data_IF_876022116313
#
_entry.id   IF_876022116313
#
_cell.length_a   1.000
_cell.length_b   1.000
_cell.length_c   1.000
_cell.angle_alpha   90.00
_cell.angle_beta   90.00
_cell.angle_gamma   90.00
#
_symmetry.space_group_name_H-M   'P 1'
#
loop_
_entity.id
_entity.type
_entity.pdbx_description
1 polymer ?
#
# COMPACT_ATOMS: atom_id res chain seq x y z
N UNK A 1 4.31 9.51 10.90
CA UNK A 1 2.84 9.63 10.50
C UNK A 1 2.39 8.04 9.86
N UNK A 2 0.94 7.94 10.42
CA UNK A 2 0.43 7.02 10.01
C UNK A 2 -0.85 7.20 8.73
N UNK A 3 0.19 6.81 7.74
CA UNK A 3 -0.62 7.10 5.89
C UNK A 3 -1.76 6.02 5.61
N UNK A 4 -2.71 6.11 5.67
CA UNK A 4 -3.55 5.06 5.50
C UNK A 4 -3.93 5.60 4.01
N UNK A 5 -4.39 4.79 3.09
CA UNK A 5 -4.44 4.89 1.70
C UNK A 5 -5.78 4.08 1.21
N UNK A 6 -7.30 4.55 0.95
CA UNK A 6 -8.07 4.28 0.14
C UNK A 6 -7.35 4.19 -1.28
N UNK A 7 -7.71 2.24 -1.77
CA UNK A 7 -7.74 2.35 -2.95
C UNK A 7 -9.33 1.85 -3.69
N UNK A 8 -9.68 2.24 -4.75
CA UNK A 8 -10.90 2.30 -5.93
C UNK A 8 -10.87 2.23 -7.06
N UNK A 9 -11.26 1.23 -7.82
CA UNK A 9 -11.67 1.19 -8.97
C UNK A 9 -13.10 1.85 -9.54
N UNK A 10 -12.87 2.75 -10.08
CA UNK A 10 -13.89 3.04 -10.99
C UNK A 10 -14.09 2.70 -12.12
N UNK A 11 -15.26 1.90 -12.05
CA UNK A 11 -15.76 1.20 -13.52
C UNK A 11 -17.03 2.13 -14.64
N UNK A 12 -16.62 3.29 -14.63
CA UNK A 12 -17.65 4.18 -15.24
C UNK A 12 -17.62 4.20 -17.21
N UNK A 13 -16.52 3.31 -17.73
CA UNK A 13 -16.66 3.46 -18.87
C UNK A 13 -16.36 2.47 -19.53
N UNK A 14 -17.54 1.47 -18.85
CA UNK A 14 -17.22 -0.30 -19.38
C UNK A 14 -17.71 -0.38 -20.95
N UNK A 15 -18.50 0.95 -21.27
CA UNK A 15 -19.02 0.35 -22.83
C UNK A 15 -19.06 1.66 -23.52
N UNK A 16 -18.73 1.57 -24.90
CA UNK A 16 -18.20 0.59 -25.90
C UNK A 16 -16.56 0.43 -25.33
N UNK A 17 -16.07 1.47 -24.73
CA UNK A 17 -14.18 2.18 -24.37
C UNK A 17 -14.00 0.76 -23.29
N UNK A 18 -14.61 0.32 -22.94
CA UNK A 18 -13.53 -0.50 -21.49
C UNK A 18 -12.66 -0.19 -21.21
N UNK A 19 -12.91 1.51 -20.51
CA UNK A 19 -11.55 2.07 -19.78
C UNK A 19 -12.16 1.58 -18.44
N UNK A 20 -11.24 1.47 -17.88
CA UNK A 20 -11.56 1.03 -16.03
C UNK A 20 -10.56 2.42 -15.55
N UNK A 21 -10.69 3.32 -14.59
CA UNK A 21 -10.18 4.07 -14.04
C UNK A 21 -9.62 3.55 -12.42
N UNK A 22 -8.25 3.52 -12.31
CA UNK A 22 -7.46 2.84 -10.84
C UNK A 22 -7.27 4.17 -10.08
N UNK A 23 -7.72 4.24 -8.81
CA UNK A 23 -7.63 5.45 -8.04
C UNK A 23 -7.12 5.07 -6.87
N UNK A 24 -6.01 5.64 -6.18
CA UNK A 24 -5.75 5.77 -4.82
C UNK A 24 -5.63 7.40 -4.55
N UNK A 25 -6.11 7.39 -3.09
CA UNK A 25 -6.28 8.24 -2.20
C UNK A 25 -5.11 8.11 -0.63
N UNK A 26 -5.24 9.20 -0.50
CA UNK A 26 -4.44 9.33 1.31
C UNK A 26 -5.42 9.57 2.03
N UNK A 27 -6.56 9.48 3.03
CA UNK A 27 -7.25 9.65 4.14
C UNK A 27 -7.35 10.37 4.92
N UNK A 28 -5.80 10.71 5.29
CA UNK A 28 -5.44 11.92 5.87
C UNK A 28 -5.80 12.63 5.39
N UNK A 29 -4.97 13.32 4.50
CA UNK A 29 -4.34 14.74 3.10
C UNK A 29 -5.42 14.78 2.28
N UNK A 30 -6.29 13.59 2.13
CA UNK A 30 -6.99 13.76 0.54
C UNK A 30 -6.48 13.81 -0.38
N UNK A 31 -5.02 13.75 -0.75
CA UNK A 31 -4.35 13.44 -1.54
C UNK A 31 -4.23 12.98 -2.64
N UNK A 32 -4.69 12.80 -3.63
CA UNK A 32 -4.57 11.78 -5.35
C UNK A 32 -3.17 10.94 -5.00
N UNK A 33 -2.95 9.59 -4.68
CA UNK A 33 -1.45 9.24 -4.70
C UNK A 33 -1.20 8.58 -6.11
N UNK A 34 -1.98 7.82 -6.51
CA UNK A 34 -2.26 8.05 -7.91
C UNK A 34 -4.06 7.81 -8.85
N UNK A 35 -3.63 8.16 -9.78
CA UNK A 35 -4.95 8.00 -11.06
C UNK A 35 -4.35 7.93 -12.21
N UNK A 36 -4.67 6.61 -12.44
CA UNK A 36 -4.66 5.62 -13.95
C UNK A 36 -5.67 5.43 -14.88
N UNK A 37 -6.08 5.41 -15.86
CA UNK A 37 -6.70 5.46 -17.03
C UNK A 37 -6.66 3.77 -17.23
N UNK A 38 -6.42 2.98 -17.65
CA UNK A 38 -6.41 1.01 -18.73
C UNK A 38 -7.80 0.99 -18.89
N UNK A 39 -7.45 -0.34 -19.96
CA UNK A 39 -8.40 -1.15 -20.69
C UNK A 39 -8.55 -2.53 -20.06
N UNK A 40 -7.94 -2.67 -18.98
CA UNK A 40 -8.10 -3.59 -17.84
C UNK A 40 -8.35 -3.53 -16.62
N UNK A 41 -8.98 -4.46 -16.20
CA UNK A 41 -8.85 -4.79 -14.30
C UNK A 41 -8.26 -5.73 -14.22
N UNK A 42 -6.78 -6.00 -14.57
CA UNK A 42 -6.13 -6.57 -14.15
C UNK A 42 -5.33 -6.24 -12.68
N UNK A 43 -5.14 -7.44 -11.61
CA UNK A 43 -4.54 -7.13 -10.48
C UNK A 43 -3.22 -6.80 -10.22
N UNK A 44 -2.15 -7.39 -11.67
CA UNK A 44 -1.28 -6.75 -12.17
C UNK A 44 -0.93 -5.25 -11.90
N UNK A 45 -1.97 -5.05 -12.95
CA UNK A 45 -1.98 -3.53 -13.24
C UNK A 45 -2.16 -2.36 -12.14
N UNK A 46 -3.10 -2.67 -11.09
CA UNK A 46 -3.25 -2.34 -10.10
C UNK A 46 -2.37 -2.44 -8.86
N UNK A 47 -1.73 -3.00 -8.86
CA UNK A 47 -0.20 -3.30 -8.12
C UNK A 47 0.82 -2.45 -9.03
N UNK A 48 1.14 -2.54 -9.85
CA UNK A 48 2.15 -1.29 -10.40
C UNK A 48 1.91 -0.19 -10.28
N UNK A 49 0.66 0.48 -10.23
CA UNK A 49 0.21 1.94 -9.88
C UNK A 49 0.74 1.78 -8.20
N UNK A 50 0.35 0.91 -7.77
CA UNK A 50 0.35 1.18 -6.49
C UNK A 50 1.92 1.21 -6.18
N UNK A 51 2.57 0.32 -6.50
CA UNK A 51 4.11 0.37 -6.18
C UNK A 51 5.06 1.76 -6.50
N UNK A 52 4.37 2.35 -8.04
CA UNK A 52 4.82 3.78 -8.21
C UNK A 52 4.28 4.81 -7.18
N UNK A 53 3.13 4.52 -6.49
CA UNK A 53 3.14 5.55 -5.85
C UNK A 53 3.40 5.37 -4.20
N UNK A 54 3.83 3.81 -3.59
CA UNK A 54 4.53 4.10 -2.60
C UNK A 54 6.29 4.42 -3.38
N UNK A 55 6.77 4.33 -4.19
CA UNK A 55 8.03 4.49 -4.59
C UNK A 55 7.88 6.52 -4.27
N UNK A 56 7.03 6.52 -4.64
CA UNK A 56 6.95 8.21 -4.87
C UNK A 56 6.26 8.60 -3.20
N UNK A 57 5.79 8.04 -2.27
CA UNK A 57 4.92 8.83 -0.70
C UNK A 57 5.22 7.78 0.57
N UNK A 58 5.92 6.79 -0.12
CA UNK A 58 6.69 5.59 0.86
C UNK A 58 5.36 4.94 1.65
N UNK A 59 5.48 3.73 1.99
CA UNK A 59 4.56 2.59 1.85
C UNK A 59 3.53 3.44 3.17
N UNK A 60 2.20 2.84 3.22
CA UNK A 60 1.15 3.62 3.96
C UNK A 60 0.75 2.20 5.47
N UNK A 61 0.83 3.06 6.09
CA UNK A 61 0.13 2.30 7.48
C UNK A 61 -0.81 0.97 7.22
N UNK A 62 -1.31 1.43 6.13
CA UNK A 62 -2.45 0.59 6.25
C UNK A 62 -3.32 0.73 4.74
N UNK A 63 -3.93 -0.17 4.23
CA UNK A 63 -4.92 0.32 2.45
C UNK A 63 -6.02 -0.21 3.13
N UNK A 64 -7.10 0.29 2.50
CA UNK A 64 -8.58 -0.03 2.51
C UNK A 64 -8.93 -0.06 1.27
N UNK A 65 -9.72 -1.17 0.43
CA UNK A 65 -9.99 -1.67 -0.59
C UNK A 65 -11.24 -2.78 -0.59
N UNK A 66 -11.85 -2.53 -1.67
CA UNK A 66 -13.07 -3.19 -1.83
C UNK A 66 -12.43 -4.75 -1.91
N UNK A 67 -13.17 -5.63 -1.48
CA UNK A 67 -13.24 -7.27 -1.35
C UNK A 67 -13.03 -7.74 -3.74
N UNK A 68 -12.72 -6.57 -4.33
CA UNK A 68 -12.49 -6.94 -5.48
C UNK A 68 -10.96 -7.93 -6.12
N UNK A 69 -11.26 -8.71 -7.05
CA UNK A 69 -10.36 -9.99 -7.33
C UNK A 69 -8.71 -8.67 -7.82
N UNK A 70 -9.25 -7.24 -8.51
CA UNK A 70 -8.53 -6.46 -9.13
C UNK A 70 -7.20 -6.18 -7.62
N UNK A 71 -7.60 -5.87 -6.62
CA UNK A 71 -6.77 -5.49 -4.81
C UNK A 71 -6.42 -6.75 -4.79
N UNK A 72 -6.24 -8.14 -4.96
CA UNK A 72 -5.91 -9.01 -4.23
C UNK A 72 -4.24 -9.45 -4.22
N UNK A 73 -3.50 -8.64 -5.26
CA UNK A 73 -2.20 -8.33 -5.04
C UNK A 73 -1.45 -7.44 -4.27
N UNK A 74 -2.11 -6.30 -4.45
CA UNK A 74 -2.30 -5.16 -3.54
C UNK A 74 -2.35 -5.76 -2.10
N UNK A 75 -3.09 -6.60 -1.50
CA UNK A 75 -2.95 -6.86 -0.42
C UNK A 75 -2.16 -7.88 -0.20
N UNK A 76 -1.61 -9.03 -0.96
CA UNK A 76 -0.16 -9.82 -0.72
C UNK A 76 0.84 -9.06 -0.49
N UNK A 77 1.08 -7.88 -1.57
CA UNK A 77 2.18 -7.22 -0.99
C UNK A 77 1.98 -6.34 0.03
N UNK A 78 1.11 -5.79 0.51
CA UNK A 78 1.23 -5.14 1.66
C UNK A 78 1.36 -6.27 3.09
N UNK A 79 0.83 -7.46 3.04
CA UNK A 79 0.94 -8.51 4.17
C UNK A 79 2.91 -8.74 3.94
N UNK A 80 2.84 -8.84 2.66
CA UNK A 80 4.33 -9.74 2.92
C UNK A 80 5.68 -8.82 2.89
N UNK A 81 5.04 -6.57 2.70
CA UNK A 81 6.24 -5.76 3.37
C UNK A 81 5.98 -5.50 4.84
N UNK A 82 4.79 -5.62 5.27
CA UNK A 82 4.25 -5.86 6.73
C UNK A 82 5.42 -6.72 7.40
N UNK A 83 5.38 -7.96 7.22
CA UNK A 83 6.06 -8.82 7.74
C UNK A 83 7.88 -8.52 7.57
N UNK A 84 8.00 -8.15 6.43
CA UNK A 84 9.81 -7.79 6.06
C UNK A 84 9.90 -6.54 7.46
N UNK A 85 9.20 -5.67 7.10
CA UNK A 85 9.53 -4.34 7.97
C UNK A 85 9.22 -5.01 9.47
N UNK A 86 8.94 -5.94 9.73
CA UNK A 86 8.45 -5.89 11.48
C UNK A 86 9.40 -7.06 11.80
N UNK A 87 10.27 -7.92 10.81
CA UNK A 87 11.07 -8.73 11.11
C UNK A 87 12.25 -7.70 11.42
N UNK A 88 13.06 -6.87 10.48
CA UNK A 88 13.84 -5.87 10.28
C UNK A 88 13.64 -5.03 11.56
N UNK A 89 12.97 -4.77 12.26
CA UNK A 89 12.31 -3.73 13.52
C UNK A 89 12.77 -4.60 14.70
N UNK A 90 12.40 -6.03 14.62
CA UNK A 90 12.96 -6.63 15.74
C UNK A 90 14.21 -7.13 15.53
N UNK A 91 15.15 -7.49 14.15
CA UNK A 91 16.67 -7.41 14.30
C UNK A 91 17.44 -6.55 14.70
N UNK A 92 16.61 -5.80 14.21
CA UNK A 92 17.28 -4.22 14.70
C UNK A 92 17.30 -3.97 16.19
N UNK A 93 16.30 -4.22 16.83
CA UNK A 93 16.18 -4.02 18.23
C UNK A 93 17.58 -5.45 19.05
N UNK A 94 17.46 -5.91 18.22
CA UNK A 94 18.42 -7.00 18.85
C UNK A 94 19.98 -7.22 18.72
N UNK A 95 20.25 -6.42 17.66
CA UNK A 95 21.31 -6.05 16.98
C UNK A 95 22.18 -4.72 17.73
N UNK A 96 21.36 -3.72 18.05
CA UNK A 96 21.47 -2.57 18.93
C UNK A 96 20.78 -2.74 20.06
N UNK A 97 20.82 -3.49 21.10
CA UNK A 97 19.97 -2.94 22.35
C UNK A 97 20.27 -1.85 22.98
N UNK A 98 19.00 -1.47 23.47
CA UNK A 98 18.92 -0.13 24.13
C UNK A 98 20.04 -0.52 25.40
N UNK A 99 21.02 0.25 25.48
CA UNK A 99 21.72 0.18 26.31
C UNK A 99 21.89 1.17 27.42
N UNK A 100 21.50 0.78 28.54
CA UNK A 100 21.31 0.79 29.86
C UNK A 100 20.43 0.37 30.98
N UNK A 101 20.69 -0.72 31.36
CA UNK A 101 20.09 -0.61 32.78
C UNK A 101 21.71 -0.70 33.51
N UNK A 102 21.92 0.54 34.12
CA UNK A 102 22.63 0.64 35.29
C UNK A 102 22.04 -0.25 36.62
N UNK A 103 23.45 -1.14 36.71
CA UNK A 103 23.13 -1.81 37.86
C UNK A 103 22.14 -1.58 38.88
N UNK A 104 21.12 -3.04 39.44
CA UNK A 104 20.79 -3.28 40.48
C UNK A 104 21.56 -5.05 41.00
N UNK A 105 22.56 -3.74 41.80
CA UNK A 105 23.15 -5.35 43.24
C UNK A 105 22.11 -5.70 44.09
#
# INVERSE_FOLDING_TARGET
MVSNRCIDGNHKLIQPYKIVIHGGLDGFSRMIVFLQASTNNRALTVLQYFQSAVEHYNLPSRVHSDLGMENIEVARFMLQERVYITINQFIGQWNNPPVSTQCNF
#
